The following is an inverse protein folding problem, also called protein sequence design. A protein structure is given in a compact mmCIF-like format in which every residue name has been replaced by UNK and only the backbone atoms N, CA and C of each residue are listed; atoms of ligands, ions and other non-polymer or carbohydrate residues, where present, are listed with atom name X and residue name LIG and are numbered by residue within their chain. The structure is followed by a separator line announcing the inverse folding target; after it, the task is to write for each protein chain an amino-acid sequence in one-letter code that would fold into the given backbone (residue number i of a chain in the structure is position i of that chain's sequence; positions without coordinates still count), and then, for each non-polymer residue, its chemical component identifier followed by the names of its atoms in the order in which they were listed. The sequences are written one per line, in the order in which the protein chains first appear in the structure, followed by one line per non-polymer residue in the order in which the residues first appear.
data_IF_137333857336
#
_entry.id   IF_137333857336
#
_cell.length_a   1.000
_cell.length_b   1.000
_cell.length_c   1.000
_cell.angle_alpha   90.00
_cell.angle_beta   90.00
_cell.angle_gamma   90.00
#
_symmetry.space_group_name_H-M   'P 1'
#
loop_
_entity.id
_entity.type
_entity.pdbx_description
1 polymer ?
#
# COMPACT_ATOMS: atom_id res chain seq x y z
N UNK A 1 10.18 9.39 -64.02
CA UNK A 1 10.95 10.26 -63.98
C UNK A 1 10.41 10.92 -63.15
N UNK A 2 10.60 10.81 -62.21
CA UNK A 2 12.67 11.31 -61.75
C UNK A 2 12.53 12.61 -61.23
N UNK A 3 12.34 13.55 -59.81
CA UNK A 3 13.27 14.29 -59.25
C UNK A 3 12.76 14.23 -57.73
N UNK A 4 13.55 13.59 -56.31
CA UNK A 4 14.63 14.46 -55.78
C UNK A 4 14.88 15.40 -55.08
N UNK A 5 15.04 15.03 -53.70
CA UNK A 5 15.39 15.74 -52.97
C UNK A 5 15.17 17.01 -52.18
N UNK A 6 14.93 17.35 -50.97
CA UNK A 6 15.99 17.76 -49.85
C UNK A 6 15.79 17.45 -48.72
N UNK A 7 16.42 17.02 -47.51
CA UNK A 7 16.79 17.16 -46.44
C UNK A 7 17.56 18.70 -46.03
N UNK A 8 17.50 19.08 -44.58
CA UNK A 8 18.50 19.28 -43.77
C UNK A 8 18.14 19.12 -42.70
N UNK A 9 18.60 18.26 -42.01
CA UNK A 9 20.15 18.41 -41.19
C UNK A 9 19.89 19.35 -40.00
N UNK A 10 19.23 19.06 -38.69
CA UNK A 10 19.37 19.65 -37.40
C UNK A 10 20.10 18.97 -36.58
N UNK A 11 21.56 19.60 -36.03
CA UNK A 11 22.39 19.09 -35.22
C UNK A 11 22.55 19.18 -34.07
N UNK A 12 23.45 18.02 -33.48
CA UNK A 12 24.42 18.11 -32.58
C UNK A 12 23.83 18.13 -31.45
N UNK A 13 23.72 17.20 -30.16
CA UNK A 13 24.80 17.42 -29.51
C UNK A 13 24.78 15.61 -28.63
N UNK A 14 26.56 15.33 -28.91
CA UNK A 14 27.08 14.19 -28.02
C UNK A 14 27.23 14.83 -26.58
N UNK A 15 26.50 14.54 -25.45
CA UNK A 15 27.07 14.03 -23.98
C UNK A 15 27.59 13.06 -23.45
N UNK A 16 29.36 12.64 -23.68
CA UNK A 16 30.24 11.38 -23.26
C UNK A 16 30.31 12.12 -21.43
N UNK A 17 29.96 11.66 -20.67
CA UNK A 17 30.99 12.11 -19.01
C UNK A 17 30.15 10.97 -18.08
N UNK A 18 30.62 10.23 -17.64
CA UNK A 18 31.58 9.90 -16.57
C UNK A 18 31.22 9.66 -15.59
N UNK A 19 31.98 8.35 -15.28
CA UNK A 19 31.82 7.43 -13.94
C UNK A 19 31.74 8.56 -12.46
N UNK A 20 31.13 8.58 -11.38
CA UNK A 20 31.71 8.74 -10.00
C UNK A 20 30.38 8.20 -9.17
N UNK A 21 30.57 6.65 -8.93
CA UNK A 21 30.95 6.35 -7.41
C UNK A 21 30.32 7.17 -6.30
N UNK A 22 29.88 6.49 -5.22
CA UNK A 22 30.00 6.62 -4.06
C UNK A 22 28.10 7.23 -3.25
N UNK A 23 27.44 6.46 -2.52
CA UNK A 23 26.74 6.82 -2.05
C UNK A 23 27.33 7.28 -0.70
N UNK A 24 26.98 8.33 -0.04
CA UNK A 24 26.93 8.44 1.59
C UNK A 24 25.75 9.03 2.03
N UNK A 25 24.94 8.21 2.83
CA UNK A 25 24.27 8.32 4.18
C UNK A 25 24.18 10.00 4.55
N UNK A 26 23.10 10.17 5.41
CA UNK A 26 22.83 11.23 6.21
C UNK A 26 22.15 12.41 5.97
N UNK A 27 21.31 13.39 6.27
CA UNK A 27 20.87 13.52 7.52
C UNK A 27 20.25 14.68 8.12
N UNK A 28 18.76 14.90 8.04
CA UNK A 28 18.22 16.29 9.13
C UNK A 28 17.07 15.79 9.20
N UNK A 29 16.41 15.28 10.55
CA UNK A 29 15.84 16.03 11.98
C UNK A 29 15.74 17.39 11.20
N UNK A 30 14.00 17.65 11.87
CA UNK A 30 13.67 18.41 13.34
C UNK A 30 12.34 18.11 13.12
N UNK A 31 11.85 16.61 13.99
CA UNK A 31 11.02 17.49 15.22
C UNK A 31 11.32 16.84 16.60
N UNK A 32 11.05 17.75 17.70
CA UNK A 32 11.93 17.95 18.71
C UNK A 32 10.45 18.10 20.06
N UNK A 33 10.77 17.38 21.16
CA UNK A 33 10.61 16.81 22.12
C UNK A 33 9.04 17.07 22.50
N UNK A 34 8.48 16.33 23.83
CA UNK A 34 9.17 15.77 24.91
C UNK A 34 7.72 15.38 25.73
N UNK A 35 7.62 13.86 26.27
CA UNK A 35 7.61 14.05 27.54
C UNK A 35 6.91 12.56 27.66
N UNK A 36 7.17 11.47 28.57
CA UNK A 36 8.41 11.60 29.96
C UNK A 36 8.20 9.94 30.10
N UNK A 37 9.67 9.22 30.38
CA UNK A 37 9.90 8.22 31.00
C UNK A 37 9.37 7.94 32.17
N UNK A 38 9.31 6.91 32.06
CA UNK A 38 9.81 5.37 32.75
C UNK A 38 8.90 4.61 33.04
N UNK A 39 8.91 3.00 33.06
CA UNK A 39 9.82 2.43 34.14
C UNK A 39 10.12 0.78 33.51
N UNK A 40 10.96 -0.09 33.18
CA UNK A 40 10.90 -1.45 33.30
C UNK A 40 10.09 -2.16 32.50
N UNK A 41 10.18 -2.92 31.47
CA UNK A 41 10.38 -4.20 31.99
C UNK A 41 10.95 -5.18 30.67
N UNK A 42 12.30 -6.06 30.95
CA UNK A 42 13.09 -6.90 29.96
C UNK A 42 11.73 -8.24 29.76
N UNK A 43 11.29 -8.32 28.96
CA UNK A 43 11.35 -9.89 28.19
C UNK A 43 10.84 -9.28 26.77
N UNK A 44 11.74 -9.51 26.08
CA UNK A 44 11.64 -10.15 24.58
C UNK A 44 11.03 -11.64 24.76
N UNK A 45 9.72 -11.52 24.58
CA UNK A 45 9.11 -12.51 24.45
C UNK A 45 8.42 -11.96 23.04
N UNK A 46 9.21 -12.47 21.85
CA UNK A 46 8.63 -12.72 20.53
C UNK A 46 7.35 -13.56 20.79
N UNK A 47 6.40 -12.73 21.37
CA UNK A 47 4.90 -13.22 20.57
C UNK A 47 4.86 -13.39 18.81
N UNK A 48 4.89 -14.71 18.58
CA UNK A 48 4.47 -15.32 17.70
C UNK A 48 2.90 -14.82 17.83
N UNK A 49 2.83 -14.40 16.31
CA UNK A 49 1.13 -14.19 16.29
C UNK A 49 0.30 -14.89 16.65
N UNK A 50 -0.55 -15.11 17.88
CA UNK A 50 -1.30 -15.97 18.02
C UNK A 50 -2.19 -16.03 16.96
N UNK A 51 -2.43 -17.14 16.02
CA UNK A 51 -3.05 -17.09 15.00
C UNK A 51 -4.25 -17.84 15.40
N UNK A 52 -5.15 -17.18 16.58
CA UNK A 52 -6.04 -17.69 16.98
C UNK A 52 -7.74 -17.52 15.32
N UNK A 53 -8.42 -18.85 15.50
CA UNK A 53 -9.50 -18.80 14.32
C UNK A 53 -10.36 -17.14 14.74
N UNK A 54 -10.94 -16.35 13.99
CA UNK A 54 -11.90 -15.63 14.08
C UNK A 54 -11.20 -14.41 14.82
N UNK A 55 -9.81 -14.35 14.94
CA UNK A 55 -9.25 -13.22 15.95
C UNK A 55 -8.71 -12.10 14.58
N UNK A 56 -9.00 -11.09 14.89
CA UNK A 56 -8.04 -9.57 13.93
C UNK A 56 -7.11 -9.92 14.26
N UNK A 57 -6.00 -9.52 13.31
CA UNK A 57 -4.66 -9.55 13.44
C UNK A 57 -4.47 -7.49 13.68
N UNK A 58 -3.50 -7.42 14.67
CA UNK A 58 -2.96 -6.42 14.73
C UNK A 58 -2.68 -5.59 13.23
N UNK A 59 -3.03 -4.18 12.73
CA UNK A 59 -2.82 -3.27 11.74
C UNK A 59 -1.44 -3.30 11.19
N UNK A 60 -0.96 -4.18 10.36
CA UNK A 60 0.57 -4.08 9.89
C UNK A 60 0.09 -3.17 8.88
N UNK A 61 1.68 -2.12 8.30
CA UNK A 61 1.74 -1.41 6.93
C UNK A 61 1.57 -1.98 5.83
N UNK A 62 1.52 -1.71 4.66
CA UNK A 62 1.43 -2.51 3.02
C UNK A 62 2.36 -3.19 3.06
N UNK A 63 2.09 -4.06 2.71
CA UNK A 63 3.36 -5.51 2.00
C UNK A 63 2.43 -5.60 0.55
N UNK A 64 3.52 -6.22 -0.24
CA UNK A 64 3.38 -6.65 -1.12
C UNK A 64 2.49 -7.58 -1.28
N UNK A 65 1.90 -8.56 -0.52
CA UNK A 65 0.78 -9.24 -0.51
C UNK A 65 -0.65 -8.63 -0.70
N UNK A 66 -0.39 -7.47 0.63
CA UNK A 66 -1.90 -6.56 0.71
C UNK A 66 -1.82 -6.12 -0.73
N UNK A 67 -0.37 -4.87 -1.35
CA UNK A 67 -0.68 -4.44 -2.47
C UNK A 67 -1.36 -5.42 -3.85
N UNK A 68 -0.66 -6.36 -3.82
CA UNK A 68 -1.03 -7.69 -4.67
C UNK A 68 -2.68 -7.62 -4.41
N UNK A 69 -3.10 -8.50 -3.67
CA UNK A 69 -5.00 -8.36 -3.11
C UNK A 69 -5.48 -6.90 -3.42
N UNK A 70 -5.18 -6.25 -3.26
CA UNK A 70 -6.12 -4.89 -3.02
C UNK A 70 -6.04 -4.67 -5.33
N UNK A 71 -5.13 -5.04 -5.18
CA UNK A 71 -4.88 -4.62 -6.98
C UNK A 71 -5.71 -5.34 -7.88
N UNK A 72 -5.83 -6.74 -7.55
CA UNK A 72 -6.84 -7.99 -7.48
C UNK A 72 -8.24 -7.80 -7.40
N UNK A 73 -8.16 -6.96 -6.74
CA UNK A 73 -9.73 -6.49 -5.99
C UNK A 73 -10.27 -5.08 -6.92
N UNK A 74 -9.43 -4.52 -7.48
CA UNK A 74 -9.93 -3.34 -7.72
C UNK A 74 -11.02 -2.93 -8.72
N UNK A 75 -11.29 -3.95 -9.46
CA UNK A 75 -12.50 -3.71 -10.61
C UNK A 75 -13.29 -4.15 -9.63
N UNK A 76 -13.52 -5.03 -8.66
CA UNK A 76 -14.76 -5.02 -8.00
C UNK A 76 -14.65 -4.14 -7.50
N UNK A 77 -14.20 -3.32 -6.35
CA UNK A 77 -14.55 -2.35 -5.57
C UNK A 77 -14.58 -1.13 -6.73
N UNK A 78 -14.13 -0.98 -7.72
CA UNK A 78 -14.73 -0.01 -8.75
C UNK A 78 -16.83 -0.03 -8.79
N UNK A 79 -16.41 -1.50 -9.42
CA UNK A 79 -18.08 -1.79 -9.74
C UNK A 79 -19.00 -1.60 -8.69
N UNK A 80 -18.86 -2.05 -7.38
CA UNK A 80 -19.50 -2.40 -5.70
C UNK A 80 -19.71 -0.26 -5.74
N UNK A 81 -18.73 0.56 -5.76
CA UNK A 81 -18.56 1.72 -5.72
C UNK A 81 -18.66 2.53 -6.49
N UNK A 82 -19.49 1.98 -7.82
CA UNK A 82 -19.81 3.18 -9.17
C UNK A 82 -18.91 4.00 -9.40
N UNK A 83 -17.33 4.40 -9.04
CA UNK A 83 -16.52 5.39 -9.33
C UNK A 83 -15.33 4.67 -9.56
N UNK A 84 -14.38 5.33 -10.58
CA UNK A 84 -13.18 5.05 -10.40
C UNK A 84 -12.12 5.72 -9.65
N UNK A 85 -10.90 4.94 -9.55
CA UNK A 85 -10.34 5.79 -8.63
C UNK A 85 -9.02 6.10 -9.42
N UNK A 86 -8.33 6.89 -9.33
CA UNK A 86 -6.93 7.90 -10.47
C UNK A 86 -6.12 6.80 -9.06
N UNK A 87 -6.21 7.35 -7.93
CA UNK A 87 -4.95 6.93 -6.83
C UNK A 87 -5.95 5.54 -6.24
N UNK A 88 -5.01 4.73 -5.73
CA UNK A 88 -4.90 3.74 -5.50
C UNK A 88 -4.17 2.82 -4.62
N UNK A 89 -3.64 3.62 -3.42
CA UNK A 89 -2.09 2.74 -2.62
C UNK A 89 -2.87 2.45 -1.48
N UNK A 90 -2.18 1.21 -1.11
CA UNK A 90 -2.56 0.56 -0.60
C UNK A 90 -1.49 1.13 1.32
N UNK A 91 -2.32 1.57 2.40
CA UNK A 91 -1.15 2.33 3.45
C UNK A 91 -1.19 1.15 4.31
N UNK A 92 -2.46 0.33 5.10
CA UNK A 92 -2.18 -0.52 5.78
C UNK A 92 -3.03 -1.62 5.88
N UNK A 93 -2.95 -2.97 6.35
CA UNK A 93 -4.12 -3.79 6.40
C UNK A 93 -4.27 -4.71 7.52
N UNK A 94 -5.40 -5.39 7.58
CA UNK A 94 -5.33 -6.49 8.89
C UNK A 94 -5.55 -7.72 8.11
N UNK A 95 -5.49 -8.94 8.96
CA UNK A 95 -6.11 -10.35 8.48
C UNK A 95 -6.67 -11.03 9.69
N UNK A 96 -7.61 -11.73 9.23
CA UNK A 96 -8.16 -12.40 10.30
C UNK A 96 -8.68 -14.09 9.76
N UNK A 97 -8.01 -14.94 10.60
CA UNK A 97 -8.22 -16.50 10.21
C UNK A 97 -9.48 -16.96 10.47
N UNK A 98 -10.55 -17.40 9.46
CA UNK A 98 -11.94 -18.04 9.26
C UNK A 98 -11.67 -19.51 8.80
N UNK A 99 -12.57 -19.80 8.04
CA UNK A 99 -12.62 -21.03 6.92
C UNK A 99 -12.27 -20.15 5.76
N UNK A 100 -11.33 -19.68 5.72
CA UNK A 100 -10.48 -18.82 4.57
C UNK A 100 -9.47 -17.89 5.88
N UNK A 101 -9.76 -16.86 4.90
CA UNK A 101 -8.62 -15.35 5.09
C UNK A 101 -9.30 -14.23 4.89
N UNK A 102 -9.81 -13.38 5.54
CA UNK A 102 -10.36 -11.96 5.45
C UNK A 102 -9.17 -11.16 5.29
N UNK A 103 -8.91 -10.41 4.77
CA UNK A 103 -8.24 -8.97 4.54
C UNK A 103 -9.02 -7.86 4.89
N UNK A 104 -8.58 -6.94 5.30
CA UNK A 104 -9.02 -5.72 5.86
C UNK A 104 -7.62 -5.25 5.59
N UNK A 105 -8.18 -3.91 4.18
CA UNK A 105 -7.37 -3.22 3.62
C UNK A 105 -7.65 -2.34 3.52
N UNK A 106 -6.81 -0.86 3.95
CA UNK A 106 -7.12 0.46 3.94
C UNK A 106 -6.19 0.72 2.36
N UNK A 107 -7.25 1.76 2.28
CA UNK A 107 -6.88 2.19 0.57
C UNK A 107 -6.62 3.95 1.01
N UNK A 108 -5.91 4.21 0.16
CA UNK A 108 -5.40 5.99 -0.24
C UNK A 108 -6.29 5.88 -1.34
N UNK A 109 -7.42 7.09 -1.73
CA UNK A 109 -7.95 6.91 -2.84
C UNK A 109 -8.08 8.64 -3.68
N UNK A 110 -7.92 9.57 -2.62
CA UNK A 110 -7.35 11.03 -3.01
C UNK A 110 -6.66 11.64 -1.70
N UNK A 111 -6.53 12.86 -1.99
CA UNK A 111 -5.51 13.38 -1.23
C UNK A 111 -5.68 13.11 0.77
N UNK A 112 -7.07 13.12 1.12
CA UNK A 112 -7.45 13.12 2.61
C UNK A 112 -8.51 12.38 2.63
N UNK A 113 -8.94 11.38 1.59
CA UNK A 113 -10.18 9.67 1.33
C UNK A 113 -9.51 8.58 1.41
N UNK A 114 -9.50 7.68 1.98
CA UNK A 114 -9.62 6.77 2.81
C UNK A 114 -10.59 5.46 2.25
N UNK A 115 -10.62 4.47 1.88
CA UNK A 115 -11.42 3.11 1.73
C UNK A 115 -10.63 2.43 2.50
N UNK A 116 -11.83 1.90 3.08
CA UNK A 116 -11.60 0.53 4.02
C UNK A 116 -12.17 -1.19 3.14
N UNK A 117 -11.69 -2.07 3.03
CA UNK A 117 -12.51 -2.70 2.11
C UNK A 117 -11.69 -3.78 2.49
N UNK A 118 -12.62 -5.39 2.60
CA UNK A 118 -12.72 -6.56 3.39
C UNK A 118 -12.95 -7.15 2.10
N UNK A 119 -11.88 -8.03 1.92
CA UNK A 119 -11.61 -9.06 0.95
C UNK A 119 -11.74 -10.67 1.52
N UNK A 120 -11.95 -10.94 1.13
CA UNK A 120 -12.13 -12.66 1.56
C UNK A 120 -11.02 -13.71 0.74
N UNK A 121 -10.02 -14.22 0.70
CA UNK A 121 -9.79 -15.25 0.09
C UNK A 121 -10.13 -16.94 0.76
N UNK A 122 -10.81 -17.52 -0.32
CA UNK A 122 -11.40 -18.62 -0.15
C UNK A 122 -10.32 -19.67 0.22
N UNK A 123 -10.71 -20.70 0.42
CA UNK A 123 -9.22 -22.14 0.69
C UNK A 123 -9.05 -21.86 -0.84
N UNK A 124 -9.60 -22.27 -1.94
CA UNK A 124 -9.17 -22.39 -3.56
C UNK A 124 -8.30 -20.95 -4.05
N UNK A 125 -7.55 -20.05 -3.26
CA UNK A 125 -7.50 -18.67 -3.04
C UNK A 125 -7.95 -17.63 -4.34
N UNK A 126 -9.00 -18.39 -4.13
CA UNK A 126 -9.92 -16.64 -4.80
C UNK A 126 -9.91 -15.74 -3.68
N UNK A 127 -10.45 -14.55 -4.73
CA UNK A 127 -10.44 -13.17 -3.70
C UNK A 127 -11.79 -12.62 -4.48
N UNK A 128 -12.54 -12.26 -2.98
CA UNK A 128 -13.94 -11.78 -3.17
C UNK A 128 -14.18 -10.75 -2.39
N UNK A 129 -15.05 -9.11 -2.89
CA UNK A 129 -14.81 -8.02 -2.28
C UNK A 129 -16.22 -8.42 -1.02
N UNK A 130 -16.15 -8.29 0.11
CA UNK A 130 -17.34 -8.36 0.55
C UNK A 130 -17.30 -7.47 1.58
N UNK A 131 -16.86 -6.64 1.91
CA UNK A 131 -17.67 -5.19 2.28
C UNK A 131 -16.49 -4.18 1.85
N UNK A 132 -17.05 -3.13 1.96
CA UNK A 132 -16.58 -1.74 1.57
C UNK A 132 -17.26 -0.86 2.38
N UNK A 133 -15.78 0.37 3.24
CA UNK A 133 -16.41 1.40 3.33
C UNK A 133 -16.04 2.53 3.22
N UNK A 134 -16.75 3.48 2.55
CA UNK A 134 -15.65 4.90 1.80
C UNK A 134 -15.85 6.40 3.16
N UNK A 135 -15.49 6.79 2.26
CA UNK A 135 -15.11 8.56 3.06
C UNK A 135 -14.52 8.11 4.74
N UNK A 136 -13.29 7.35 4.60
CA UNK A 136 -12.73 6.99 5.90
C UNK A 136 -11.61 8.21 5.67
N UNK A 137 -11.16 8.72 6.90
CA UNK A 137 -9.74 8.92 6.71
C UNK A 137 -8.42 8.49 7.47
N UNK A 138 -7.54 9.49 7.23
CA UNK A 138 -6.01 8.39 7.75
C UNK A 138 -6.24 7.76 9.28
N UNK A 139 -6.88 8.84 10.05
CA UNK A 139 -7.28 8.66 11.39
C UNK A 139 -8.28 7.32 11.65
N UNK A 140 -8.65 6.54 10.95
CA UNK A 140 -10.21 6.15 11.00
C UNK A 140 -9.12 4.21 11.08
N UNK A 141 -9.39 3.86 12.48
CA UNK A 141 -8.38 2.67 12.77
C UNK A 141 -9.15 1.48 12.02
N UNK A 142 -8.35 0.30 11.71
CA UNK A 142 -8.72 -0.22 10.57
C UNK A 142 -8.95 -1.43 11.42
N UNK A 143 -10.80 -1.83 11.56
CA UNK A 143 -11.98 -2.57 12.57
C UNK A 143 -12.29 -3.39 11.42
N UNK A 144 -13.08 -4.67 12.31
CA UNK A 144 -13.87 -5.66 11.33
C UNK A 144 -14.95 -4.72 11.11
N UNK A 145 -15.58 -4.80 10.14
CA UNK A 145 -17.23 -4.57 9.61
C UNK A 145 -17.69 -5.37 8.51
#
# INVERSE_FOLDING_TARGET
MSSLNRTPHSTLSVAKSTKVESCPRQLSKKEVTQSTAETTNRRSHTTMPNNVPGGVSDVLPADDTAIDVANRVKSQVEEKTSRTFSTYQTHSYAKQVVAGMNYFIKIKVGDNEFIHVRVFRSLQAEYSVHGLQEGKTESDELAYF
#
